data_IF_279367286821
#
_entry.id   IF_279367286821
#
_cell.length_a   1.000
_cell.length_b   1.000
_cell.length_c   1.000
_cell.angle_alpha   90.00
_cell.angle_beta   90.00
_cell.angle_gamma   90.00
#
_symmetry.space_group_name_H-M   'P 1'
#
loop_
_entity.id
_entity.type
_entity.pdbx_description
1 polymer ?
#
# COMPACT_ATOMS: atom_id res chain seq x y z
N UNK A 1 -29.14 18.98 49.67
CA UNK A 1 -28.93 18.34 48.21
C UNK A 1 -29.67 19.25 47.35
N UNK A 2 -28.46 19.68 46.58
CA UNK A 2 -27.33 19.20 45.91
C UNK A 2 -26.66 20.23 45.19
N UNK A 3 -25.37 20.56 44.68
CA UNK A 3 -25.20 21.42 43.82
C UNK A 3 -24.55 20.74 42.98
N UNK A 4 -24.30 21.41 41.93
CA UNK A 4 -24.31 21.28 40.43
C UNK A 4 -23.68 20.29 39.73
N UNK A 5 -24.26 19.81 38.51
CA UNK A 5 -23.18 19.15 37.38
C UNK A 5 -23.85 19.84 35.96
N UNK A 6 -22.67 20.77 35.67
CA UNK A 6 -22.57 20.69 34.73
C UNK A 6 -21.53 19.95 33.99
N UNK A 7 -22.12 19.35 32.32
CA UNK A 7 -21.19 18.60 32.03
C UNK A 7 -21.02 18.87 30.13
N UNK A 8 -20.70 18.59 29.65
CA UNK A 8 -20.09 19.09 28.38
C UNK A 8 -21.14 19.68 27.45
N UNK A 9 -21.46 20.93 26.48
CA UNK A 9 -21.73 20.30 25.20
C UNK A 9 -20.41 20.06 24.47
N UNK A 10 -20.33 18.90 24.29
CA UNK A 10 -19.03 18.36 23.24
C UNK A 10 -18.95 19.41 22.41
N UNK A 11 -17.91 19.73 22.26
CA UNK A 11 -16.92 20.94 21.70
C UNK A 11 -17.28 20.35 20.02
N UNK A 12 -18.23 21.89 19.44
CA UNK A 12 -18.72 21.57 18.27
C UNK A 12 -16.97 21.42 17.87
N UNK A 13 -16.62 20.52 17.20
CA UNK A 13 -15.30 20.49 16.25
C UNK A 13 -15.89 21.58 14.99
N UNK A 14 -15.54 22.75 14.73
CA UNK A 14 -16.01 23.82 14.30
C UNK A 14 -15.29 23.43 12.77
N UNK A 15 -16.05 23.15 11.92
CA UNK A 15 -15.83 22.85 10.66
C UNK A 15 -15.50 23.82 9.47
N UNK A 16 -14.02 24.17 9.42
CA UNK A 16 -14.15 25.32 9.30
C UNK A 16 -14.61 25.18 7.40
N UNK A 17 -14.87 26.22 7.22
CA UNK A 17 -15.69 26.94 5.93
C UNK A 17 -15.04 25.96 4.86
N UNK A 18 -15.38 25.14 3.90
CA UNK A 18 -14.91 24.95 2.99
C UNK A 18 -14.24 23.73 2.73
N UNK A 19 -14.26 22.59 3.79
CA UNK A 19 -13.80 21.60 4.37
C UNK A 19 -15.02 20.72 4.27
N UNK A 20 -15.31 19.65 3.27
CA UNK A 20 -15.99 18.55 2.91
C UNK A 20 -15.37 17.48 4.28
N UNK A 21 -16.24 17.37 5.11
CA UNK A 21 -16.21 15.61 5.92
C UNK A 21 -15.87 14.44 4.51
N UNK A 22 -14.51 14.21 4.28
CA UNK A 22 -14.50 13.10 3.45
C UNK A 22 -13.86 12.16 4.21
N UNK A 23 -15.34 10.80 5.05
CA UNK A 23 -14.77 10.15 5.74
C UNK A 23 -14.39 8.35 4.70
N UNK A 24 -13.48 8.40 3.79
CA UNK A 24 -13.07 8.00 2.64
C UNK A 24 -12.10 8.59 1.63
N UNK A 25 -11.59 9.74 1.62
CA UNK A 25 -10.88 9.73 0.48
C UNK A 25 -9.58 10.58 1.01
N UNK A 26 -8.39 10.47 0.23
CA UNK A 26 -6.87 10.59 0.78
C UNK A 26 -7.02 12.59 1.29
N UNK A 27 -6.19 12.72 1.43
CA UNK A 27 -5.70 14.20 2.09
C UNK A 27 -6.36 15.67 1.05
N UNK A 28 -6.43 14.96 -0.39
CA UNK A 28 -6.75 15.57 -1.43
C UNK A 28 -7.78 15.20 -1.98
N UNK A 29 -9.35 14.53 -1.13
CA UNK A 29 -10.37 14.17 -1.69
C UNK A 29 -10.65 13.06 -2.92
N UNK A 30 -9.06 13.06 -3.21
CA UNK A 30 -9.25 11.73 -3.57
C UNK A 30 -9.48 10.22 -3.54
N UNK A 31 -10.46 9.54 -4.20
CA UNK A 31 -10.79 8.17 -4.05
C UNK A 31 -9.75 6.99 -3.89
N UNK A 32 -9.96 6.57 -2.80
CA UNK A 32 -8.61 5.13 -2.20
C UNK A 32 -8.47 4.83 -4.02
N UNK A 33 -7.15 4.67 -4.23
CA UNK A 33 -6.30 4.44 -5.34
C UNK A 33 -6.26 2.86 -5.38
N UNK A 34 -6.88 2.59 -5.70
CA UNK A 34 -7.28 1.31 -6.36
C UNK A 34 -6.16 0.74 -7.53
N UNK A 35 -5.08 -0.85 -7.33
CA UNK A 35 -4.53 -0.25 -7.92
C UNK A 35 -4.68 -1.24 -9.43
N UNK A 36 -4.66 -0.82 -10.40
CA UNK A 36 -5.23 -1.53 -11.64
C UNK A 36 -4.38 -2.55 -12.20
N UNK A 37 -4.93 -3.68 -12.30
CA UNK A 37 -4.19 -4.70 -13.06
C UNK A 37 -3.55 -4.12 -14.19
N UNK A 38 -2.36 -4.89 -13.74
CA UNK A 38 -0.97 -4.83 -14.54
C UNK A 38 0.61 -5.55 -13.99
N UNK A 39 1.69 -4.83 -13.90
CA UNK A 39 2.79 -4.92 -13.96
C UNK A 39 3.44 -3.65 -13.64
N UNK A 40 4.15 -3.84 -12.25
CA UNK A 40 4.17 -2.55 -11.96
C UNK A 40 6.00 -2.89 -11.41
N UNK A 41 7.05 -2.17 -12.14
CA UNK A 41 7.95 -2.06 -11.44
C UNK A 41 8.30 -0.96 -10.27
N UNK A 42 8.68 -2.00 -8.96
CA UNK A 42 9.26 -0.51 -8.01
C UNK A 42 10.42 -0.62 -7.61
N UNK A 43 11.01 0.11 -7.61
CA UNK A 43 12.52 0.83 -6.94
C UNK A 43 12.51 0.28 -5.74
N UNK A 44 13.57 -0.51 -4.69
CA UNK A 44 13.34 -0.66 -3.33
C UNK A 44 14.90 -0.10 -2.97
N UNK A 45 14.81 0.95 -1.96
CA UNK A 45 16.11 1.46 -1.54
C UNK A 45 16.93 0.85 -1.24
N UNK A 46 18.37 1.58 -2.11
CA UNK A 46 19.69 0.79 -1.58
C UNK A 46 20.64 0.81 -0.65
N UNK A 47 19.72 0.98 0.67
CA UNK A 47 20.59 1.45 1.98
C UNK A 47 19.82 1.93 3.02
N UNK A 48 18.82 3.33 2.84
CA UNK A 48 18.19 4.06 3.45
C UNK A 48 16.64 3.84 3.34
N UNK A 49 16.41 3.26 4.11
CA UNK A 49 15.12 3.17 4.06
C UNK A 49 14.31 4.05 3.76
N UNK A 50 14.66 5.22 4.28
CA UNK A 50 13.37 6.39 4.40
C UNK A 50 13.48 7.08 2.38
N UNK A 51 14.29 6.44 1.74
CA UNK A 51 14.33 6.87 0.44
C UNK A 51 13.00 5.96 -0.56
N UNK A 52 12.42 4.68 0.27
CA UNK A 52 11.16 4.76 -0.15
C UNK A 52 9.91 5.48 -0.04
N UNK A 53 9.04 5.70 -1.59
CA UNK A 53 8.21 6.43 -1.45
C UNK A 53 6.56 5.68 -1.49
N UNK A 54 5.91 6.78 -1.20
CA UNK A 54 4.63 6.44 -0.25
C UNK A 54 3.73 6.06 -1.69
N UNK A 55 4.18 5.57 -2.65
CA UNK A 55 3.78 4.69 -4.05
C UNK A 55 3.76 3.78 -4.12
N UNK A 56 5.64 3.35 -3.62
CA UNK A 56 5.79 2.12 -3.59
C UNK A 56 5.45 1.20 -2.44
N UNK A 57 5.01 1.73 -1.61
CA UNK A 57 4.10 0.96 -0.03
C UNK A 57 2.81 0.86 -0.90
N UNK A 58 2.05 1.80 -1.37
CA UNK A 58 0.84 1.39 -1.86
C UNK A 58 0.61 0.32 -3.08
N UNK A 59 1.65 0.45 -3.89
CA UNK A 59 1.73 -0.82 -4.58
C UNK A 59 1.95 -2.36 -4.39
N UNK A 60 3.17 -2.14 -3.14
CA UNK A 60 3.37 -3.54 -2.63
C UNK A 60 2.61 -3.80 -1.99
N UNK A 61 1.50 -3.45 -1.27
CA UNK A 61 0.77 -3.65 -0.33
C UNK A 61 -0.60 -3.87 -1.18
N UNK A 62 -1.06 -3.70 -2.11
CA UNK A 62 -1.95 -3.59 -3.12
C UNK A 62 -1.71 -4.96 -4.44
N UNK A 63 -0.60 -5.15 -4.33
CA UNK A 63 -0.09 -6.30 -5.21
C UNK A 63 -1.13 -7.56 -5.32
N UNK A 64 -1.69 -8.47 -6.13
CA UNK A 64 -2.03 -9.81 -5.41
C UNK A 64 -0.55 -10.85 -5.67
N UNK A 65 0.56 -10.71 -6.08
CA UNK A 65 1.88 -10.83 -5.83
C UNK A 65 3.15 -9.93 -5.85
N UNK A 66 3.93 -10.12 -5.09
CA UNK A 66 5.05 -9.05 -5.15
C UNK A 66 6.46 -10.51 -5.49
N UNK A 67 7.22 -10.28 -6.90
CA UNK A 67 8.28 -11.01 -7.33
C UNK A 67 9.07 -10.25 -6.56
N UNK A 68 10.80 -10.83 -6.41
CA UNK A 68 11.50 -10.59 -5.88
C UNK A 68 13.21 -11.36 -6.01
N UNK A 69 13.95 -10.36 -6.48
CA UNK A 69 15.25 -11.60 -6.61
C UNK A 69 15.54 -12.55 -5.37
N UNK A 70 15.70 -11.40 -4.78
CA UNK A 70 15.60 -11.89 -2.79
C UNK A 70 14.57 -12.12 -1.97
N UNK A 71 13.73 -12.49 -1.52
CA UNK A 71 12.58 -12.59 -0.68
C UNK A 71 13.25 -12.35 0.27
N UNK A 72 14.25 -13.02 0.75
CA UNK A 72 14.69 -12.46 2.24
C UNK A 72 15.01 -11.01 2.42
N UNK A 73 15.42 -10.52 0.61
CA UNK A 73 15.83 -8.55 1.35
C UNK A 73 14.21 -8.03 1.44
N UNK A 74 13.69 -8.46 0.30
CA UNK A 74 12.48 -7.82 0.08
C UNK A 74 11.40 -8.17 1.86
N UNK A 75 11.16 -9.32 2.30
CA UNK A 75 11.25 -9.46 3.01
C UNK A 75 11.38 -8.68 4.17
N UNK A 76 12.47 -8.45 4.41
CA UNK A 76 13.07 -7.25 5.37
C UNK A 76 12.54 -6.01 5.22
N UNK A 77 12.34 -5.57 3.87
CA UNK A 77 12.07 -4.13 3.91
C UNK A 77 10.63 -4.05 4.20
N UNK A 78 9.44 -5.10 3.24
CA UNK A 78 7.71 -5.04 3.85
C UNK A 78 8.19 -4.68 5.00
N UNK A 79 8.60 -6.16 6.01
CA UNK A 79 8.48 -6.25 7.38
C UNK A 79 8.89 -4.81 8.46
N UNK A 80 9.54 -3.77 7.94
CA UNK A 80 10.02 -2.88 8.40
C UNK A 80 8.89 -1.73 8.14
N UNK A 81 8.14 -1.96 7.09
CA UNK A 81 6.61 -0.61 7.03
C UNK A 81 5.74 -1.57 7.08
N UNK A 82 5.65 -2.64 7.49
CA UNK A 82 4.46 -3.34 8.38
C UNK A 82 3.36 -4.05 6.86
N UNK A 83 4.09 -3.59 6.01
CA UNK A 83 3.51 -4.30 4.70
C UNK A 83 3.57 -5.42 4.27
N UNK A 84 2.34 -6.61 4.57
CA UNK A 84 1.83 -8.00 4.07
C UNK A 84 2.05 -8.20 2.51
N UNK A 85 2.57 -8.92 1.98
CA UNK A 85 2.03 -9.45 0.81
C UNK A 85 2.37 -10.78 0.39
N UNK A 86 2.22 -11.45 -0.67
CA UNK A 86 2.46 -12.32 -1.15
C UNK A 86 3.56 -12.52 -2.19
N UNK A 87 4.77 -12.99 -1.34
CA UNK A 87 6.52 -12.36 -1.77
C UNK A 87 6.30 -13.66 -2.50
N UNK A 88 6.80 -13.95 -4.24
CA UNK A 88 7.70 -14.70 -4.77
C UNK A 88 8.96 -14.91 -5.21
N UNK A 89 9.99 -15.78 -5.43
CA UNK A 89 11.35 -15.69 -6.30
C UNK A 89 11.07 -15.74 -7.76
N UNK A 90 11.76 -14.54 -8.15
CA UNK A 90 11.71 -14.18 -9.46
C UNK A 90 13.44 -14.09 -10.09
N UNK A 91 14.12 -14.67 -11.00
CA UNK A 91 15.10 -14.57 -10.63
C UNK A 91 15.82 -15.52 -12.13
N UNK A 92 16.97 -15.03 -13.11
CA UNK A 92 17.27 -15.93 -13.96
C UNK A 92 17.26 -17.43 -13.74
N UNK A 93 17.42 -17.91 -13.00
CA UNK A 93 17.48 -19.33 -13.36
C UNK A 93 15.80 -19.47 -13.22
N UNK A 94 14.94 -19.07 -12.36
CA UNK A 94 14.01 -19.97 -12.58
C UNK A 94 12.55 -18.71 -13.72
N UNK A 95 12.96 -17.86 -14.17
CA UNK A 95 12.12 -17.01 -14.99
C UNK A 95 11.91 -17.24 -16.05
N UNK A 96 12.36 -18.21 -16.40
CA UNK A 96 11.71 -18.73 -18.14
C UNK A 96 10.49 -19.83 -17.74
N UNK A 97 10.87 -20.33 -16.56
CA UNK A 97 9.53 -21.41 -16.06
C UNK A 97 8.67 -20.49 -15.04
N UNK A 98 8.65 -19.86 -14.96
CA UNK A 98 7.46 -18.61 -14.28
C UNK A 98 6.86 -17.52 -15.23
N UNK A 99 7.51 -17.14 -16.08
CA UNK A 99 7.14 -16.43 -17.16
C UNK A 99 5.59 -16.46 -17.81
N UNK A 100 5.55 -17.47 -18.28
CA UNK A 100 4.51 -17.92 -19.19
C UNK A 100 3.37 -17.85 -17.59
N UNK A 101 3.29 -18.53 -16.63
CA UNK A 101 2.03 -18.19 -15.45
C UNK A 101 2.22 -17.02 -15.14
N UNK A 102 3.01 -16.00 -15.07
CA UNK A 102 2.94 -14.69 -14.73
C UNK A 102 2.04 -14.15 -15.76
N UNK A 103 2.68 -14.04 -16.90
CA UNK A 103 1.71 -13.55 -18.76
C UNK A 103 0.38 -13.93 -18.23
N UNK A 104 -0.63 -14.80 -18.32
CA UNK A 104 -1.15 -15.82 -17.74
C UNK A 104 -2.04 -14.86 -16.94
N UNK A 105 -1.28 -15.08 -15.47
CA UNK A 105 -2.21 -13.89 -14.37
C UNK A 105 -2.05 -12.65 -14.75
N UNK A 106 -1.42 -12.27 -15.19
CA UNK A 106 -1.63 -10.46 -15.58
C UNK A 106 -2.49 -10.71 -17.44
N UNK A 107 -2.42 -11.69 -17.81
CA UNK A 107 -3.90 -11.01 -19.11
C UNK A 107 -5.27 -11.47 -17.96
N UNK A 108 -5.71 -12.13 -16.91
CA UNK A 108 -6.52 -12.76 -15.97
C UNK A 108 -7.23 -11.25 -15.32
N UNK A 109 -6.01 -10.36 -15.50
CA UNK A 109 -6.32 -8.89 -14.35
C UNK A 109 -5.84 -9.21 -13.45
N UNK A 110 -4.44 -9.69 -12.52
CA UNK A 110 -3.43 -9.40 -11.76
C UNK A 110 -3.20 -8.77 -11.79
N UNK A 111 -2.55 -8.13 -10.27
CA UNK A 111 -1.57 -7.01 -9.94
C UNK A 111 -0.06 -7.76 -9.53
N UNK A 112 0.76 -7.48 -10.43
CA UNK A 112 2.34 -8.31 -9.78
C UNK A 112 3.10 -6.92 -9.88
N UNK A 113 3.44 -6.80 -8.53
CA UNK A 113 4.46 -5.42 -8.57
C UNK A 113 5.92 -6.62 -8.18
#
# INVERSE_FOLDING_TARGET
MSSPETSPEASGAQTIPGWRDSRGAGPDGQPPQVLQPGLYVVSTPIGNLRDITLRALDVLAAADEVLAEDTRVAGKLLSAYGVKARLSPYHDHNGAERRPELLRKLSEGARIA
#
